data_IF_209874965410
#
_entry.id   IF_209874965410
#
_cell.length_a   1.000
_cell.length_b   1.000
_cell.length_c   1.000
_cell.angle_alpha   90.00
_cell.angle_beta   90.00
_cell.angle_gamma   90.00
#
_symmetry.space_group_name_H-M   'P 1'
#
loop_
_entity.id
_entity.type
_entity.pdbx_description
1 polymer ?
#
# COMPACT_ATOMS: atom_id res chain seq x y z
N UNK A 1 1.34 29.34 8.43
CA UNK A 1 2.09 28.44 7.71
C UNK A 1 0.99 27.21 7.89
N UNK A 2 0.29 26.60 6.94
CA UNK A 2 -0.57 25.91 6.55
C UNK A 2 0.47 24.31 6.28
N UNK A 3 0.39 23.76 7.66
CA UNK A 3 0.32 22.26 7.89
C UNK A 3 -0.43 21.55 6.84
N UNK A 4 -0.12 21.89 5.54
CA UNK A 4 -0.42 20.44 4.41
C UNK A 4 -0.54 19.23 5.26
N UNK A 5 -1.53 18.82 5.86
CA UNK A 5 -1.63 17.54 6.11
C UNK A 5 -1.82 16.66 4.75
N UNK A 6 -0.39 16.05 4.22
CA UNK A 6 -0.55 15.37 3.63
C UNK A 6 -1.19 14.07 3.65
N UNK A 7 -2.69 13.83 3.04
CA UNK A 7 -3.62 13.05 3.46
C UNK A 7 -2.88 11.94 2.05
N UNK A 8 -1.86 11.87 1.67
CA UNK A 8 -2.01 11.18 0.27
C UNK A 8 -0.93 10.04 0.53
N UNK A 9 -1.02 9.21 1.69
CA UNK A 9 -0.37 8.02 1.70
C UNK A 9 -1.15 6.49 1.89
N UNK A 10 -1.52 6.58 2.66
CA UNK A 10 -2.36 4.98 2.91
C UNK A 10 -3.34 4.90 1.52
N UNK A 11 -4.22 5.63 1.17
CA UNK A 11 -5.39 4.99 0.06
C UNK A 11 -4.82 5.03 -1.23
N UNK A 12 -3.33 5.55 -1.40
CA UNK A 12 -2.72 5.56 -2.61
C UNK A 12 -1.89 4.12 -2.60
N UNK A 13 -1.37 3.34 -1.45
CA UNK A 13 -0.81 2.49 -1.26
C UNK A 13 -1.94 1.41 -1.28
N UNK A 14 -2.99 1.69 -0.83
CA UNK A 14 -4.42 0.64 -0.91
C UNK A 14 -4.79 0.60 -2.26
N UNK A 15 -4.60 1.50 -3.17
CA UNK A 15 -4.79 0.75 -4.42
C UNK A 15 -4.04 0.35 -5.17
N UNK A 16 -2.38 0.76 -4.99
CA UNK A 16 -1.33 -0.30 -5.63
C UNK A 16 -1.31 -1.70 -5.53
N UNK A 17 -1.58 -2.24 -4.13
CA UNK A 17 -1.68 -2.96 -3.24
C UNK A 17 -3.24 -3.96 -4.22
N UNK A 18 -3.92 -3.40 -4.53
CA UNK A 18 -5.04 -3.96 -4.64
C UNK A 18 -5.04 -3.87 -5.94
N UNK A 19 -4.43 -3.28 -7.25
CA UNK A 19 -4.05 -3.64 -8.27
C UNK A 19 -3.42 -4.85 -8.38
N UNK A 20 -2.55 -4.98 -7.98
CA UNK A 20 -0.97 -6.01 -7.85
C UNK A 20 -1.46 -7.32 -7.23
N UNK A 21 -2.49 -7.39 -6.36
CA UNK A 21 -3.16 -8.32 -5.84
C UNK A 21 -4.22 -9.22 -6.79
N UNK A 22 -4.69 -8.20 -8.00
CA UNK A 22 -5.54 -8.58 -8.89
C UNK A 22 -4.36 -9.26 -10.13
N UNK A 23 -3.35 -8.34 -10.46
CA UNK A 23 -2.49 -8.72 -11.24
C UNK A 23 -2.01 -10.62 -11.10
N UNK A 24 -1.73 -10.54 -9.76
CA UNK A 24 -1.58 -11.91 -9.13
C UNK A 24 -2.32 -12.93 -9.27
N UNK A 25 -3.62 -12.42 -9.44
CA UNK A 25 -5.30 -13.47 -8.97
C UNK A 25 -5.08 -14.23 -7.44
N UNK A 26 -4.68 -13.04 -7.16
CA UNK A 26 -4.77 -12.71 -5.21
C UNK A 26 -5.80 -11.71 -4.47
N UNK A 27 -5.85 -11.75 -3.31
CA UNK A 27 -6.42 -11.05 -2.56
C UNK A 27 -5.82 -10.80 -1.42
N UNK A 28 -6.32 -9.60 -0.75
CA UNK A 28 -5.50 -8.80 0.55
C UNK A 28 -5.62 -9.88 1.47
N UNK A 29 -6.69 -10.65 1.54
CA UNK A 29 -7.05 -11.98 2.81
C UNK A 29 -6.41 -12.96 2.55
N UNK A 30 -5.38 -13.30 1.50
CA UNK A 30 -4.67 -14.47 1.43
C UNK A 30 -3.24 -14.11 1.33
N UNK A 31 -3.03 -12.37 1.30
CA UNK A 31 -1.74 -11.94 1.50
C UNK A 31 -1.81 -11.75 3.13
N UNK A 32 -2.73 -11.70 3.42
CA UNK A 32 -2.42 -11.26 5.42
C UNK A 32 -2.50 -12.75 6.03
N UNK A 33 -2.84 -13.91 5.26
CA UNK A 33 -2.71 -15.02 6.07
C UNK A 33 -1.19 -15.68 5.37
N UNK A 34 -0.55 -15.41 4.26
CA UNK A 34 0.64 -15.38 4.32
C UNK A 34 1.84 -14.70 4.88
N UNK A 35 1.52 -13.53 5.37
CA UNK A 35 2.36 -13.11 6.81
C UNK A 35 2.04 -13.56 7.77
N UNK A 36 1.08 -14.52 7.79
CA UNK A 36 0.74 -15.03 9.15
C UNK A 36 -0.45 -14.19 10.12
N UNK A 37 -0.84 -13.41 9.45
CA UNK A 37 -1.85 -12.66 10.03
C UNK A 37 -3.32 -13.33 10.05
N UNK A 38 -4.11 -12.55 10.93
CA UNK A 38 -5.70 -13.17 10.54
C UNK A 38 -6.52 -12.79 9.57
N UNK A 39 -6.84 -13.44 8.81
CA UNK A 39 -8.10 -13.11 7.33
C UNK A 39 -8.53 -11.27 8.03
N UNK A 40 -8.10 -10.64 6.87
CA UNK A 40 -8.68 -8.66 6.85
C UNK A 40 -7.78 -8.01 7.46
N UNK A 41 -6.35 -8.53 8.50
CA UNK A 41 -5.74 -7.78 9.10
C UNK A 41 -5.25 -6.63 7.84
N UNK A 42 -4.80 -6.93 6.48
CA UNK A 42 -4.15 -5.83 5.27
C UNK A 42 -5.57 -5.06 5.66
N UNK A 43 -6.69 -4.98 4.85
CA UNK A 43 -7.40 -4.69 4.99
C UNK A 43 -8.16 -3.78 5.94
N UNK A 44 -8.20 -3.85 7.41
CA UNK A 44 -8.26 -3.08 8.19
C UNK A 44 -6.62 -2.36 8.70
N UNK A 45 -6.07 -2.58 8.14
CA UNK A 45 -5.04 -1.56 8.41
C UNK A 45 -5.21 0.09 7.45
N UNK A 46 -5.55 -0.69 5.90
CA UNK A 46 -6.13 0.83 5.24
C UNK A 46 -7.57 0.95 5.52
N UNK A 47 -8.56 0.45 5.71
CA UNK A 47 -9.73 1.33 6.03
C UNK A 47 -10.12 2.15 7.45
N UNK A 48 -9.03 1.52 8.52
CA UNK A 48 -8.94 2.60 10.16
C UNK A 48 -8.13 4.05 9.79
N UNK A 49 -7.73 3.96 8.65
CA UNK A 49 -7.28 5.11 8.30
C UNK A 49 -5.35 5.68 9.14
N UNK A 50 -5.17 4.30 9.69
CA UNK A 50 -3.52 4.08 10.37
C UNK A 50 -2.79 4.56 9.74
N UNK A 51 -1.24 4.65 10.34
CA UNK A 51 -0.34 4.23 8.94
C UNK A 51 0.13 3.28 9.52
N UNK A 52 0.73 2.94 7.71
CA UNK A 52 1.48 1.35 7.72
C UNK A 52 2.89 1.75 7.83
N UNK A 53 3.43 0.50 8.61
CA UNK A 53 4.80 0.19 8.81
C UNK A 53 5.44 0.21 7.56
N UNK A 54 6.79 0.67 7.51
CA UNK A 54 7.75 0.09 5.92
C UNK A 54 7.94 -1.44 6.17
N UNK A 55 7.85 -2.38 7.54
CA UNK A 55 8.23 -3.82 7.42
C UNK A 55 7.11 -4.28 6.85
N UNK A 56 5.54 -3.99 7.17
CA UNK A 56 4.78 -4.43 6.26
C UNK A 56 4.62 -4.30 5.07
N UNK A 57 5.13 -3.40 4.30
CA UNK A 57 5.04 -2.85 3.16
C UNK A 57 6.02 -3.58 2.51
N UNK A 58 6.92 -3.95 2.79
CA UNK A 58 8.10 -4.64 2.69
C UNK A 58 7.68 -6.56 2.29
N UNK A 59 7.42 -7.40 3.16
CA UNK A 59 6.60 -8.13 2.96
C UNK A 59 5.14 -8.23 2.19
N UNK A 60 4.36 -7.22 2.22
CA UNK A 60 3.32 -7.00 0.77
C UNK A 60 4.25 -7.05 -0.26
N UNK A 61 5.08 -6.73 -0.40
CA UNK A 61 6.14 -6.84 -1.39
C UNK A 61 6.38 -7.80 -1.73
N UNK A 62 7.07 -8.77 -1.03
CA UNK A 62 7.63 -10.06 -1.22
C UNK A 62 6.74 -10.58 -1.57
N UNK A 63 5.38 -10.94 -0.88
CA UNK A 63 4.24 -11.58 -0.94
C UNK A 63 3.38 -11.39 -2.69
N UNK A 64 3.69 -10.42 -3.20
CA UNK A 64 3.04 -10.02 -4.47
C UNK A 64 4.72 -9.98 -5.57
N UNK A 65 5.27 -10.27 -5.32
CA UNK A 65 6.58 -10.23 -5.78
C UNK A 65 6.69 -9.23 -6.79
N UNK A 66 6.89 -8.13 -6.05
CA UNK A 66 7.22 -6.37 -6.86
C UNK A 66 7.97 -5.82 -6.04
N UNK A 67 8.73 -4.72 -6.79
CA UNK A 67 9.77 -4.02 -6.00
C UNK A 67 9.28 -2.75 -5.18
N UNK A 68 9.21 -2.38 -3.73
CA UNK A 68 8.65 -1.98 -3.08
C UNK A 68 8.63 -0.54 -3.65
N UNK A 69 9.16 0.04 -4.59
CA UNK A 69 9.62 1.28 -4.74
C UNK A 69 8.04 1.71 -5.50
N UNK A 70 7.53 0.74 -6.23
CA UNK A 70 6.23 0.59 -6.71
C UNK A 70 4.91 0.71 -5.77
N UNK A 71 5.33 -0.04 -4.64
CA UNK A 71 4.16 0.65 -3.27
C UNK A 71 4.14 1.88 -2.63
N UNK A 72 5.17 2.45 -2.91
CA UNK A 72 5.45 3.83 -2.72
C UNK A 72 4.94 4.75 -3.56
N UNK A 73 4.09 5.80 -3.50
CA UNK A 73 3.37 6.59 -4.10
C UNK A 73 4.85 7.60 -3.95
N UNK A 74 5.27 7.51 -4.88
CA UNK A 74 5.81 8.46 -5.58
C UNK A 74 5.08 10.28 -6.03
N UNK A 75 5.74 11.24 -5.04
CA UNK A 75 5.07 12.12 -5.29
C UNK A 75 5.47 12.63 -6.60
N UNK A 76 4.43 12.57 -7.86
CA UNK A 76 4.71 13.63 -9.14
C UNK A 76 4.71 14.76 -8.57
N UNK A 77 6.07 15.26 -8.27
CA UNK A 77 6.58 16.69 -8.69
C UNK A 77 5.61 17.25 -9.73
N UNK A 78 5.12 18.06 -10.04
CA UNK A 78 4.46 18.91 -10.61
C UNK A 78 5.10 19.68 -11.30
N UNK A 79 6.00 18.74 -12.29
CA UNK A 79 6.97 19.11 -13.36
C UNK A 79 5.59 20.03 -14.16
N UNK A 80 4.99 21.37 -14.26
CA UNK A 80 4.73 22.34 -15.07
C UNK A 80 5.47 21.84 -16.28
N UNK A 81 4.95 21.74 -17.13
CA UNK A 81 5.41 21.65 -18.58
C UNK A 81 4.97 23.02 -18.83
N UNK A 82 6.10 23.42 -19.49
CA UNK A 82 7.05 25.12 -19.93
C UNK A 82 5.70 25.84 -20.08
#
# INVERSE_FOLDING_TARGET
>A
MDKKHQKLLLSDIHKLVKILCVEKNTDLSAVSIQMGFTDGFISNIFTRNTTISLHVLYDISEILNCDIHILIPLKKNNQKKS
#
